data_IF_890198188343
#
_entry.id   IF_890198188343
#
_cell.length_a   1.000
_cell.length_b   1.000
_cell.length_c   1.000
_cell.angle_alpha   90.00
_cell.angle_beta   90.00
_cell.angle_gamma   90.00
#
_symmetry.space_group_name_H-M   'P 1'
#
loop_
_entity.id
_entity.type
_entity.pdbx_description
1 polymer ?
#
# COMPACT_ATOMS: atom_id res chain seq x y z
N UNK A 1 12.52 -14.38 16.23
CA UNK A 1 12.73 -13.24 15.72
C UNK A 1 11.49 -12.61 14.96
N UNK A 2 11.20 -11.41 14.64
CA UNK A 2 9.36 -11.12 14.42
C UNK A 2 9.72 -10.61 12.70
N UNK A 3 8.92 -11.17 12.35
CA UNK A 3 8.61 -11.54 10.49
C UNK A 3 8.13 -10.57 10.25
N UNK A 4 7.13 -9.32 11.22
CA UNK A 4 6.44 -8.50 11.05
C UNK A 4 7.02 -7.31 10.43
N UNK A 5 6.21 -6.65 9.66
CA UNK A 5 6.43 -5.32 8.84
C UNK A 5 6.98 -4.27 9.81
N UNK A 6 8.31 -3.88 9.96
CA UNK A 6 9.35 -3.19 10.97
C UNK A 6 9.45 -1.60 9.78
N UNK A 7 8.71 -0.24 11.15
CA UNK A 7 9.26 0.64 10.38
C UNK A 7 9.93 0.97 9.30
N UNK A 8 11.35 0.24 9.91
CA UNK A 8 12.17 0.52 8.61
C UNK A 8 12.37 -0.03 7.31
N UNK A 9 11.58 -1.19 7.32
CA UNK A 9 11.49 -2.20 6.41
C UNK A 9 10.36 -1.10 5.56
N UNK A 10 9.25 -0.89 6.23
CA UNK A 10 8.04 -0.21 5.66
C UNK A 10 8.71 1.07 5.10
N UNK A 11 9.29 1.74 5.50
CA UNK A 11 10.10 2.86 4.83
C UNK A 11 10.62 2.68 3.28
N UNK A 12 11.23 1.75 3.99
CA UNK A 12 12.41 1.23 2.60
C UNK A 12 11.91 0.84 1.48
N UNK A 13 10.39 0.11 1.32
CA UNK A 13 9.74 -0.37 0.60
C UNK A 13 9.03 0.75 0.03
N UNK A 14 8.52 1.88 0.69
CA UNK A 14 7.66 2.92 0.44
C UNK A 14 8.39 3.65 -0.41
N UNK A 15 10.24 3.70 -0.46
CA UNK A 15 10.55 4.64 -0.61
C UNK A 15 11.24 4.26 -2.61
N UNK A 16 11.52 2.46 -2.20
CA UNK A 16 11.36 1.96 -3.53
C UNK A 16 10.50 1.75 -5.06
N UNK A 17 9.10 2.37 -4.41
CA UNK A 17 7.82 1.92 -5.00
C UNK A 17 7.78 2.21 -6.29
N UNK A 18 8.26 4.42 -6.29
CA UNK A 18 8.05 4.65 -7.76
C UNK A 18 8.77 4.63 -8.35
N UNK A 19 10.13 3.84 -7.78
CA UNK A 19 11.39 4.06 -9.09
C UNK A 19 11.07 2.32 -9.58
N UNK A 20 10.43 1.44 -8.61
CA UNK A 20 9.97 -0.17 -9.23
C UNK A 20 9.19 -0.39 -10.04
N UNK A 21 8.02 0.18 -9.65
CA UNK A 21 6.92 0.72 -10.10
C UNK A 21 6.65 1.79 -11.62
N UNK A 22 7.34 2.26 -11.40
CA UNK A 22 7.46 3.88 -12.60
C UNK A 22 6.01 4.80 -11.90
N UNK A 23 5.33 4.36 -10.53
CA UNK A 23 4.06 5.19 -10.44
C UNK A 23 4.51 5.80 -9.30
N UNK A 24 4.16 7.37 -8.93
CA UNK A 24 3.93 7.44 -8.18
C UNK A 24 2.67 6.99 -6.21
N UNK A 25 3.43 7.12 -5.79
CA UNK A 25 2.41 6.83 -4.36
C UNK A 25 0.82 7.43 -4.53
N UNK A 26 0.60 8.60 -4.72
CA UNK A 26 -0.38 9.29 -4.99
C UNK A 26 -1.42 8.26 -6.00
N UNK A 27 -0.62 8.02 -7.18
CA UNK A 27 -1.34 6.92 -8.44
C UNK A 27 -1.90 6.04 -7.66
N UNK A 28 -1.08 5.05 -6.87
CA UNK A 28 -1.14 3.58 -6.49
C UNK A 28 -2.61 4.03 -5.06
N UNK A 29 -2.83 5.33 -4.46
CA UNK A 29 -3.82 5.52 -3.84
C UNK A 29 -4.83 5.51 -4.77
N UNK A 30 -4.93 6.59 -5.87
CA UNK A 30 -5.90 6.74 -6.47
C UNK A 30 -5.88 5.77 -7.36
N UNK A 31 -6.09 4.70 -7.49
CA UNK A 31 -6.28 3.30 -7.75
C UNK A 31 -6.82 2.51 -7.27
N UNK A 32 -6.27 2.52 -5.24
CA UNK A 32 -6.99 2.17 -5.01
C UNK A 32 -8.71 2.40 -4.48
N UNK A 33 -8.62 3.66 -4.44
CA UNK A 33 -9.55 4.73 -3.93
C UNK A 33 -11.07 4.38 -5.39
N UNK A 34 -10.24 3.74 -6.40
CA UNK A 34 -11.03 3.70 -8.22
C UNK A 34 -11.52 2.29 -7.57
N UNK A 35 -11.02 1.38 -6.75
CA UNK A 35 -11.13 -0.21 -7.30
C UNK A 35 -12.45 -0.45 -6.52
N UNK A 36 -12.41 -1.66 -6.35
CA UNK A 36 -13.64 -2.61 -5.50
C UNK A 36 -13.25 -1.99 -3.85
N UNK A 37 -14.66 -2.06 -3.63
CA UNK A 37 -14.68 -1.98 -1.85
C UNK A 37 -14.38 -3.48 -1.43
N UNK A 38 -13.52 -3.42 -0.47
CA UNK A 38 -12.86 -4.87 0.04
C UNK A 38 -12.67 -4.49 1.71
N UNK A 39 -13.34 -5.69 2.57
CA UNK A 39 -13.21 -5.64 3.80
C UNK A 39 -11.97 -5.75 4.45
N UNK A 40 -11.22 -6.71 3.80
CA UNK A 40 -10.18 -7.11 4.56
C UNK A 40 -8.72 -6.38 3.84
N UNK A 41 -7.22 -6.11 4.39
CA UNK A 41 -6.06 -5.47 4.26
C UNK A 41 -5.76 -6.47 2.75
N UNK A 42 -5.81 -7.50 3.52
CA UNK A 42 -4.87 -8.83 2.68
C UNK A 42 -5.95 -8.65 1.35
N UNK A 43 -7.07 -8.88 0.95
CA UNK A 43 -8.30 -8.75 -0.50
C UNK A 43 -7.55 -7.46 -1.09
N UNK A 44 -7.53 -6.28 -0.81
CA UNK A 44 -6.99 -5.04 -1.02
C UNK A 44 -5.86 -5.03 -1.80
N UNK A 45 -4.71 -5.97 -0.96
CA UNK A 45 -3.16 -6.38 -1.58
C UNK A 45 -3.66 -7.26 -2.18
N UNK A 46 -4.18 -8.34 -2.33
CA UNK A 46 -3.96 -9.59 -3.41
C UNK A 46 -4.92 -8.76 -4.71
N UNK A 47 -5.62 -7.74 -4.39
CA UNK A 47 -6.36 -7.37 -5.63
C UNK A 47 -5.17 -5.97 -6.05
N UNK A 48 -4.74 -5.63 -5.72
CA UNK A 48 -3.92 -4.32 -6.35
C UNK A 48 -2.58 -5.23 -7.21
N UNK A 49 -1.83 -6.82 -6.10
CA UNK A 49 -0.71 -7.02 -6.69
C UNK A 49 -0.89 -7.95 -8.38
N UNK A 50 -2.56 -8.53 -8.29
CA UNK A 50 -2.84 -9.17 -9.46
C UNK A 50 -3.44 -8.03 -10.48
N UNK A 51 -3.97 -6.77 -10.08
CA UNK A 51 -4.10 -5.54 -11.14
C UNK A 51 -3.04 -5.46 -11.95
N UNK A 52 -2.02 -4.86 -11.26
CA UNK A 52 -1.08 -4.21 -11.14
C UNK A 52 0.32 -4.90 -11.95
N UNK A 53 0.22 -6.23 -11.36
CA UNK A 53 1.45 -7.00 -11.59
C UNK A 53 2.44 -6.65 -10.84
N UNK A 54 2.44 -6.79 -9.47
CA UNK A 54 3.63 -5.97 -8.80
C UNK A 54 3.41 -7.19 -7.60
N UNK A 55 4.46 -6.84 -6.89
CA UNK A 55 5.04 -8.41 -5.80
C UNK A 55 4.01 -7.82 -4.19
N UNK A 56 3.83 -9.47 -3.71
CA UNK A 56 2.38 -9.01 -2.80
C UNK A 56 3.27 -7.69 -1.39
N UNK A 57 4.58 -7.92 -2.03
CA UNK A 57 5.37 -7.28 -0.43
C UNK A 57 4.84 -5.99 -0.75
N UNK A 58 5.25 -5.69 -1.90
CA UNK A 58 4.74 -3.82 -2.55
C UNK A 58 3.47 -3.79 -2.22
N UNK A 59 2.86 -4.52 -2.57
CA UNK A 59 1.15 -4.50 -2.21
C UNK A 59 0.76 -3.83 -1.37
N UNK A 60 1.12 -5.01 -0.37
CA UNK A 60 1.09 -4.86 1.18
C UNK A 60 1.30 -3.24 1.66
N UNK A 61 3.03 -3.19 1.35
CA UNK A 61 3.21 -1.63 2.02
C UNK A 61 2.62 -0.61 1.57
N UNK A 62 1.63 -0.33 0.28
CA UNK A 62 0.62 0.53 -0.19
C UNK A 62 -0.26 0.33 0.20
N UNK A 63 -1.11 -0.44 0.34
CA UNK A 63 -2.22 -0.75 0.90
C UNK A 63 -1.91 -0.08 2.65
N UNK A 64 -1.06 -0.28 3.26
CA UNK A 64 -0.57 -0.44 4.66
C UNK A 64 -0.62 1.41 4.93
N UNK A 65 0.29 1.69 3.78
CA UNK A 65 0.46 3.35 3.77
C UNK A 65 -0.56 4.21 3.44
N UNK A 66 -1.66 3.47 2.84
CA UNK A 66 -2.87 4.15 1.99
C UNK A 66 -3.78 4.31 3.57
N UNK A 67 -3.88 3.35 4.13
CA UNK A 67 -4.80 2.74 5.87
C UNK A 67 -4.40 3.96 6.80
N UNK A 68 -2.89 3.90 6.60
CA UNK A 68 -2.66 4.80 7.63
C UNK A 68 -2.64 6.42 7.38
N UNK A 69 -2.36 6.70 6.27
CA UNK A 69 -2.39 7.85 5.78
C UNK A 69 -4.09 8.34 6.30
N UNK A 70 -5.05 7.50 5.69
CA UNK A 70 -6.29 7.85 5.86
C UNK A 70 -6.71 7.83 6.90
N UNK A 71 -6.48 6.95 7.86
CA UNK A 71 -6.28 7.18 9.43
C UNK A 71 -6.13 8.80 10.03
N UNK A 72 -5.25 8.80 9.87
CA UNK A 72 -4.27 10.35 10.05
C UNK A 72 -4.80 11.30 9.96
N UNK A 73 -5.25 11.61 8.57
CA UNK A 73 -6.42 12.42 7.94
C UNK A 73 -7.56 12.61 8.67
N UNK A 74 -8.15 11.38 9.15
CA UNK A 74 -9.42 11.32 10.09
C UNK A 74 -9.44 11.67 11.58
N UNK A 75 -8.33 11.41 11.92
CA UNK A 75 -8.10 11.92 13.13
C UNK A 75 -7.38 12.97 13.77
N UNK A 76 -6.78 13.25 12.22
CA UNK A 76 -5.80 14.93 13.14
C UNK A 76 -6.49 16.20 12.62
N UNK A 77 -8.11 15.82 11.79
CA UNK A 77 -8.62 17.32 11.35
C UNK A 77 -8.94 17.62 12.32
#
# INVERSE_FOLDING_TARGET
>A
MSLTHSPSLHNSLIARIPVVTGRSLAEWFHRLESGPAFLRREERAHWLADEAGISCGYAYAIVHEYEMRRRLRLNGA
#
